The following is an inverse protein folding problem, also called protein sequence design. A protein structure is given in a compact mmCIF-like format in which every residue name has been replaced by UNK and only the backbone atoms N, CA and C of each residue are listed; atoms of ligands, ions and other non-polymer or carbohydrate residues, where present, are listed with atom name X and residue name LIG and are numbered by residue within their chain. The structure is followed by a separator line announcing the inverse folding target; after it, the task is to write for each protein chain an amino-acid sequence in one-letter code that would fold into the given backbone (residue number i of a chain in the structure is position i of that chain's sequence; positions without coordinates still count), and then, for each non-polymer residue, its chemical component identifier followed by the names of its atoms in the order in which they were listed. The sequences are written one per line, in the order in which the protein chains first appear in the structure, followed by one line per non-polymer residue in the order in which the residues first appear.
data_IF_839820836630
#
_entry.id   IF_839820836630
#
_cell.length_a   1.000
_cell.length_b   1.000
_cell.length_c   1.000
_cell.angle_alpha   90.00
_cell.angle_beta   90.00
_cell.angle_gamma   90.00
#
_symmetry.space_group_name_H-M   'P 1'
#
loop_
_entity.id
_entity.type
_entity.pdbx_description
1 polymer ?
#
# COMPACT_ATOMS: atom_id res chain seq x y z
N UNK A 1 -22.33 -81.98 5.03
CA UNK A 1 -21.70 -80.79 5.45
C UNK A 1 -21.01 -79.77 4.74
N UNK A 2 -21.51 -78.87 4.24
CA UNK A 2 -20.67 -77.97 3.30
C UNK A 2 -20.83 -76.47 4.17
N UNK A 3 -19.21 -76.13 4.48
CA UNK A 3 -19.04 -74.76 4.78
C UNK A 3 -18.96 -73.71 4.01
N UNK A 4 -19.81 -72.48 3.84
CA UNK A 4 -19.73 -71.85 3.08
C UNK A 4 -19.10 -70.49 4.01
N UNK A 5 -17.61 -70.37 3.09
CA UNK A 5 -16.90 -69.07 3.26
C UNK A 5 -17.20 -68.24 2.77
N UNK A 6 -18.16 -66.77 3.41
CA UNK A 6 -18.40 -65.49 2.77
C UNK A 6 -17.14 -64.21 3.02
N UNK A 7 -16.47 -64.22 1.64
CA UNK A 7 -15.53 -63.17 1.72
C UNK A 7 -16.28 -61.74 2.10
N UNK A 8 -15.54 -61.26 2.77
CA UNK A 8 -16.05 -59.73 2.88
C UNK A 8 -14.94 -58.90 1.91
N UNK A 9 -15.17 -58.18 1.27
CA UNK A 9 -14.34 -56.91 0.45
C UNK A 9 -14.53 -55.95 1.05
N UNK A 10 -13.79 -55.44 2.22
CA UNK A 10 -13.35 -54.21 2.52
C UNK A 10 -12.87 -53.11 1.32
N UNK A 11 -13.90 -52.40 0.57
CA UNK A 11 -13.38 -51.39 -0.45
C UNK A 11 -12.98 -50.53 0.34
N UNK A 12 -11.77 -49.90 0.27
CA UNK A 12 -11.25 -48.98 1.44
C UNK A 12 -11.16 -47.50 0.18
N UNK A 13 -11.92 -46.71 0.48
CA UNK A 13 -12.25 -45.64 -0.21
C UNK A 13 -10.92 -44.50 -0.13
N UNK A 14 -9.64 -44.51 -0.59
CA UNK A 14 -8.59 -43.14 0.12
C UNK A 14 -9.54 -42.09 -0.71
N UNK A 15 -10.32 -41.38 0.12
CA UNK A 15 -10.53 -39.88 0.00
C UNK A 15 -9.07 -39.00 -0.07
N UNK A 16 -8.55 -39.11 -1.34
CA UNK A 16 -7.11 -38.21 -1.55
C UNK A 16 -8.02 -36.99 -1.21
N UNK A 17 -7.60 -36.00 -0.22
CA UNK A 17 -8.13 -35.04 0.38
C UNK A 17 -6.74 -33.99 -1.03
N UNK A 18 -7.11 -33.34 -2.45
CA UNK A 18 -6.51 -32.93 -2.87
C UNK A 18 -6.84 -31.69 -2.61
N UNK A 19 -6.02 -31.16 -1.78
CA UNK A 19 -5.34 -29.89 -0.81
C UNK A 19 -4.81 -29.44 -2.20
N UNK A 20 -6.11 -28.38 -2.87
CA UNK A 20 -5.82 -27.29 -3.48
C UNK A 20 -4.37 -26.79 -3.12
N UNK A 21 -3.41 -26.76 -3.48
CA UNK A 21 -2.11 -25.68 -3.38
C UNK A 21 -2.22 -24.74 -3.74
N UNK A 22 -3.05 -23.64 -3.40
CA UNK A 22 -2.96 -22.29 -2.87
C UNK A 22 -1.85 -21.66 -3.72
N UNK A 23 -1.77 -21.20 -5.25
CA UNK A 23 -0.63 -21.31 -5.75
C UNK A 23 -0.27 -19.44 -5.11
N UNK A 24 0.73 -19.67 -4.54
CA UNK A 24 1.63 -18.53 -3.69
C UNK A 24 1.68 -17.72 -4.58
N UNK A 25 1.24 -15.96 -4.47
CA UNK A 25 1.73 -15.08 -5.55
C UNK A 25 3.00 -15.21 -5.74
N UNK A 26 3.68 -14.86 -7.53
CA UNK A 26 5.07 -14.86 -7.75
C UNK A 26 5.53 -13.88 -6.64
N UNK A 27 7.04 -13.61 -6.32
CA UNK A 27 7.46 -13.14 -5.45
C UNK A 27 7.83 -11.54 -6.49
N UNK A 28 7.84 -10.61 -5.53
CA UNK A 28 8.14 -9.38 -6.31
C UNK A 28 9.45 -8.71 -6.37
N UNK A 29 10.21 -8.32 -7.32
CA UNK A 29 11.48 -7.82 -7.24
C UNK A 29 11.51 -6.28 -7.94
N UNK A 30 12.69 -5.83 -7.41
CA UNK A 30 13.09 -4.68 -8.32
C UNK A 30 14.33 -4.97 -9.67
N UNK A 31 14.30 -4.43 -10.57
CA UNK A 31 15.03 -4.57 -11.99
C UNK A 31 15.01 -3.20 -12.57
N UNK A 32 16.12 -2.22 -12.66
CA UNK A 32 15.95 -1.28 -13.15
C UNK A 32 15.12 -0.22 -12.37
N UNK A 33 13.94 0.09 -13.12
CA UNK A 33 13.12 0.91 -12.58
C UNK A 33 11.75 0.20 -12.69
N UNK A 34 11.48 -0.75 -12.74
CA UNK A 34 10.17 -1.49 -12.79
C UNK A 34 10.24 -2.55 -11.83
N UNK A 35 9.38 -2.83 -10.88
CA UNK A 35 8.89 -3.54 -10.68
C UNK A 35 8.27 -5.09 -11.01
N UNK A 36 9.03 -6.14 -10.83
CA UNK A 36 8.92 -7.42 -11.50
C UNK A 36 9.11 -8.75 -10.95
N UNK A 37 8.25 -9.92 -11.58
CA UNK A 37 7.77 -10.86 -10.83
C UNK A 37 9.28 -11.43 -10.78
N UNK A 38 9.37 -12.84 -10.06
CA UNK A 38 10.75 -13.69 -9.76
C UNK A 38 11.23 -14.03 -11.01
N UNK A 39 10.37 -14.50 -12.18
CA UNK A 39 10.25 -14.87 -13.64
C UNK A 39 10.77 -14.03 -14.40
N UNK A 40 10.65 -12.29 -13.87
CA UNK A 40 10.61 -11.39 -14.67
C UNK A 40 10.08 -10.48 -15.70
N UNK A 41 8.59 -10.83 -14.82
CA UNK A 41 7.61 -10.13 -15.89
C UNK A 41 7.39 -9.47 -15.51
N UNK A 42 7.27 -7.86 -15.73
CA UNK A 42 6.64 -6.66 -15.38
C UNK A 42 5.24 -6.58 -15.00
N UNK A 43 5.26 -6.26 -13.44
CA UNK A 43 4.14 -5.96 -13.31
C UNK A 43 3.63 -3.80 -12.74
N UNK A 44 2.63 -3.56 -13.53
CA UNK A 44 2.11 -2.14 -12.78
C UNK A 44 1.58 -2.55 -11.62
N UNK A 45 1.50 -2.35 -10.52
CA UNK A 45 0.44 -2.17 -9.47
C UNK A 45 -0.68 -1.16 -9.64
N UNK A 46 -1.83 -1.54 -9.60
CA UNK A 46 -3.18 -0.63 -9.04
C UNK A 46 -4.25 -1.02 -8.50
N UNK A 47 -4.76 -0.18 -7.28
CA UNK A 47 -5.09 -0.90 -6.56
C UNK A 47 -5.87 0.30 -5.49
N UNK A 48 -6.06 -0.14 -4.79
CA UNK A 48 -6.60 0.80 -3.54
C UNK A 48 -6.25 0.90 -2.05
N UNK A 49 -6.08 1.91 -1.29
CA UNK A 49 -6.41 2.35 0.00
C UNK A 49 -6.92 1.61 0.78
N UNK A 50 -6.73 0.55 1.86
CA UNK A 50 -8.38 0.49 2.36
C UNK A 50 -8.11 1.41 3.61
N UNK A 51 -9.14 1.42 4.38
CA UNK A 51 -9.06 2.32 5.94
C UNK A 51 -8.35 1.37 6.51
N UNK A 52 -7.46 2.25 7.73
CA UNK A 52 -7.07 1.50 8.56
C UNK A 52 -7.58 -0.07 9.50
N UNK A 53 -7.10 -1.29 9.20
CA UNK A 53 -7.61 -2.49 9.61
C UNK A 53 -8.12 -2.26 10.80
N UNK A 54 -7.94 -1.59 11.91
CA UNK A 54 -8.75 -1.24 12.98
C UNK A 54 -9.85 -0.44 13.13
N UNK A 55 -10.01 0.55 12.14
CA UNK A 55 -11.18 1.13 11.86
C UNK A 55 -12.26 0.70 11.60
N UNK A 56 -11.98 -0.27 9.96
CA UNK A 56 -12.70 -1.42 9.71
C UNK A 56 -13.29 -1.98 10.44
N UNK A 57 -12.17 -2.89 11.53
CA UNK A 57 -12.63 -4.03 12.43
C UNK A 57 -13.51 -3.87 13.37
N UNK A 58 -13.65 -2.52 14.23
CA UNK A 58 -14.06 -1.38 15.51
C UNK A 58 -15.27 -1.21 14.41
N UNK A 59 -15.55 -0.88 13.38
CA UNK A 59 -16.70 -0.95 12.87
C UNK A 59 -17.17 -2.20 12.32
N UNK A 60 -16.99 -3.40 12.07
CA UNK A 60 -17.89 -4.40 11.44
C UNK A 60 -17.42 -5.04 10.25
N UNK A 61 -16.14 -3.97 9.53
CA UNK A 61 -16.60 -4.00 7.86
C UNK A 61 -14.94 -4.66 7.85
N UNK A 62 -14.19 -5.39 8.62
CA UNK A 62 -12.65 -5.90 8.65
C UNK A 62 -13.25 -7.22 8.02
N UNK A 63 -13.89 -7.79 6.54
CA UNK A 63 -14.13 -8.95 6.59
C UNK A 63 -13.73 -9.05 4.96
N UNK A 64 -13.86 -10.30 4.58
CA UNK A 64 -13.76 -10.78 3.27
C UNK A 64 -14.24 -10.61 2.09
N UNK A 65 -15.47 -9.55 2.48
CA UNK A 65 -16.84 -8.88 1.49
C UNK A 65 -16.06 -7.94 1.24
N UNK A 66 -15.25 -6.99 1.60
CA UNK A 66 -14.75 -5.79 1.62
C UNK A 66 -13.29 -5.82 0.45
N UNK A 67 -12.57 -6.88 0.71
CA UNK A 67 -11.30 -7.41 0.31
C UNK A 67 -12.05 -8.05 -1.53
N UNK A 68 -13.08 -8.58 -1.59
CA UNK A 68 -13.84 -9.61 -2.74
C UNK A 68 -14.47 -8.09 -3.37
N UNK A 69 -14.46 -7.26 -2.95
CA UNK A 69 -15.11 -6.00 -3.37
C UNK A 69 -13.98 -5.14 -4.13
N UNK A 70 -13.36 -5.20 -3.49
CA UNK A 70 -11.61 -4.47 -4.07
C UNK A 70 -11.10 -5.10 -5.40
N UNK A 71 -11.46 -6.40 -5.44
CA UNK A 71 -10.79 -7.36 -6.69
C UNK A 71 -12.15 -6.66 -7.19
N UNK A 72 -13.39 -7.14 -7.48
CA UNK A 72 -14.27 -7.14 -8.46
C UNK A 72 -14.40 -5.43 -9.01
N UNK A 73 -13.71 -4.31 -8.45
CA UNK A 73 -13.06 -3.10 -8.94
C UNK A 73 -12.19 -3.12 -9.42
N UNK A 74 -11.20 -4.15 -9.49
CA UNK A 74 -10.34 -4.62 -10.90
C UNK A 74 -8.95 -4.27 -9.56
N UNK A 75 -8.90 -4.38 -8.85
CA UNK A 75 -7.71 -4.08 -8.11
C UNK A 75 -6.69 -5.27 -8.23
N UNK A 76 -5.43 -4.86 -7.75
CA UNK A 76 -4.27 -6.16 -7.97
C UNK A 76 -3.27 -6.09 -7.00
N UNK A 77 -3.30 -4.58 -5.94
CA UNK A 77 -3.02 -4.79 -4.77
C UNK A 77 -3.34 -3.89 -3.76
N UNK A 78 -3.48 -4.08 -2.56
CA UNK A 78 -4.25 -3.35 -1.35
C UNK A 78 -3.42 -2.94 -0.56
N UNK A 79 -3.46 -1.44 -0.28
CA UNK A 79 -2.47 -0.54 1.01
C UNK A 79 -3.03 -0.79 2.39
N UNK A 80 -3.25 -1.26 3.41
CA UNK A 80 -3.17 -1.45 4.72
C UNK A 80 -2.42 -0.15 5.84
N UNK A 81 -3.28 0.71 5.44
CA UNK A 81 -2.16 2.31 6.51
C UNK A 81 -2.63 1.41 8.11
N UNK A 82 -1.32 1.21 8.62
CA UNK A 82 -1.37 0.49 10.37
C UNK A 82 -0.91 2.32 10.98
N UNK A 83 -2.17 2.99 11.69
CA UNK A 83 -1.41 3.99 12.59
C UNK A 83 -0.96 4.00 13.66
N UNK A 84 0.32 4.25 14.52
CA UNK A 84 0.79 4.22 15.33
C UNK A 84 -0.08 4.06 17.02
N UNK A 85 -1.24 4.53 16.61
CA UNK A 85 -1.87 5.07 18.07
C UNK A 85 -3.19 3.36 18.01
N UNK A 86 -3.51 3.17 16.64
CA UNK A 86 -4.23 1.98 16.65
C UNK A 86 -3.33 0.65 17.26
N UNK A 87 -2.27 0.42 16.50
CA UNK A 87 -0.82 -0.51 17.35
C UNK A 87 -0.39 -0.57 18.32
N UNK A 88 -0.62 0.52 19.16
CA UNK A 88 -0.67 0.80 20.72
C UNK A 88 -1.76 0.40 21.11
N UNK A 89 -2.79 0.71 20.90
CA UNK A 89 -4.13 0.51 21.30
C UNK A 89 -4.47 -1.26 21.35
N UNK A 90 -4.19 -1.82 20.57
CA UNK A 90 -4.52 -2.79 20.24
C UNK A 90 -3.07 -4.28 20.87
N UNK A 91 -1.82 -3.41 20.79
CA UNK A 91 -1.15 -4.35 20.98
C UNK A 91 -0.71 -5.27 19.93
N UNK A 92 0.91 -5.24 19.54
CA UNK A 92 1.53 -5.80 18.48
C UNK A 92 0.89 -7.31 17.87
N UNK A 93 0.28 -8.31 19.33
CA UNK A 93 -0.03 -9.42 18.58
C UNK A 93 -1.60 -9.18 18.23
N UNK A 94 -2.42 -8.66 18.57
CA UNK A 94 -3.67 -8.51 18.11
C UNK A 94 -3.59 -7.64 17.00
N UNK A 95 -3.02 -6.96 16.87
CA UNK A 95 -2.78 -5.98 14.87
C UNK A 95 -2.03 -6.81 14.24
N UNK A 96 -1.27 -7.82 14.63
CA UNK A 96 -0.78 -8.79 13.49
C UNK A 96 -1.49 -10.04 13.49
N UNK A 97 -3.01 -10.28 13.84
CA UNK A 97 -3.77 -10.99 13.75
C UNK A 97 -4.55 -10.26 12.29
N UNK A 98 -5.21 -9.55 12.74
CA UNK A 98 -5.79 -8.32 11.72
C UNK A 98 -5.10 -8.23 10.61
N UNK A 99 -4.17 -8.14 10.44
CA UNK A 99 -3.04 -7.95 9.32
C UNK A 99 -2.98 -9.34 8.58
N UNK A 100 -2.80 -10.73 9.46
CA UNK A 100 -2.44 -11.60 8.81
C UNK A 100 -3.98 -12.12 8.09
N UNK A 101 -5.18 -11.83 8.54
CA UNK A 101 -6.84 -12.00 8.14
C UNK A 101 -6.62 -11.59 6.57
N UNK A 102 -6.48 -10.28 6.69
CA UNK A 102 -6.59 -9.34 5.38
C UNK A 102 -5.81 -10.07 4.74
N UNK A 103 -4.05 -10.29 4.77
CA UNK A 103 -3.26 -10.78 4.09
C UNK A 103 -3.48 -12.08 3.52
N UNK A 104 -4.34 -12.65 4.37
CA UNK A 104 -4.79 -14.27 3.62
C UNK A 104 -5.71 -13.55 2.72
N UNK A 105 -7.00 -12.81 2.79
CA UNK A 105 -7.89 -12.74 2.08
C UNK A 105 -7.27 -11.91 0.68
N UNK A 106 -6.72 -11.49 0.72
CA UNK A 106 -5.43 -10.95 -0.33
C UNK A 106 -4.87 -11.94 -0.80
N UNK A 107 -4.51 -12.61 -0.67
CA UNK A 107 -4.01 -14.14 -1.53
C UNK A 107 -4.94 -14.99 -1.93
N UNK A 108 -5.92 -15.35 -1.27
CA UNK A 108 -7.03 -16.20 -1.70
C UNK A 108 -7.54 -15.35 -3.43
N UNK A 109 -7.41 -14.05 -3.41
CA UNK A 109 -8.09 -13.14 -4.40
C UNK A 109 -7.46 -13.07 -5.67
N UNK A 110 -5.54 -13.03 -4.93
CA UNK A 110 -5.01 -13.00 -5.95
C UNK A 110 -4.96 -11.29 -6.06
N UNK A 111 -4.56 -10.92 -5.04
CA UNK A 111 -3.89 -9.41 -4.86
C UNK A 111 -2.63 -9.15 -4.29
N UNK A 112 -1.67 -8.26 -4.41
CA UNK A 112 -0.53 -8.40 -3.54
C UNK A 112 -0.76 -6.77 -2.40
N UNK A 113 -0.48 -6.52 -1.27
CA UNK A 113 0.09 -5.83 -0.23
C UNK A 113 0.87 -5.28 0.17
N UNK A 114 0.56 -3.93 0.45
CA UNK A 114 1.27 -2.83 1.27
C UNK A 114 1.06 -2.71 2.35
N UNK A 115 2.27 -2.85 3.05
CA UNK A 115 2.14 -2.74 4.67
C UNK A 115 2.56 -1.02 4.88
N UNK A 116 1.89 -0.05 4.84
CA UNK A 116 2.08 1.32 5.40
C UNK A 116 1.96 1.54 7.23
N UNK A 117 3.78 2.47 7.25
CA UNK A 117 3.42 2.54 8.44
C UNK A 117 2.91 4.07 8.84
N UNK A 118 1.38 4.10 8.74
CA UNK A 118 0.97 5.13 8.03
C UNK A 118 0.81 6.37 9.68
N UNK A 119 1.87 7.19 9.47
CA UNK A 119 2.33 8.44 10.28
C UNK A 119 2.38 9.26 9.49
N UNK A 120 2.24 11.15 9.79
CA UNK A 120 2.20 11.87 9.27
C UNK A 120 3.14 12.97 10.45
N UNK A 121 4.27 13.27 9.43
CA UNK A 121 5.11 14.02 10.74
C UNK A 121 6.75 14.20 10.36
N UNK A 122 7.17 14.52 11.02
CA UNK A 122 8.77 14.21 11.57
C UNK A 122 9.34 13.44 12.33
N UNK A 123 9.52 12.37 11.65
CA UNK A 123 10.76 11.10 12.45
C UNK A 123 11.84 11.78 13.29
N UNK A 124 12.85 12.70 12.66
CA UNK A 124 13.60 12.92 13.24
C UNK A 124 13.77 13.76 14.62
N UNK A 125 12.73 14.90 14.54
CA UNK A 125 12.36 15.37 15.84
C UNK A 125 10.97 14.84 16.63
N UNK A 126 10.54 13.67 16.52
CA UNK A 126 9.11 12.99 16.79
C UNK A 126 8.01 14.03 16.89
N UNK A 127 7.85 14.88 16.18
CA UNK A 127 6.88 15.75 16.11
C UNK A 127 5.92 15.31 14.97
N UNK A 128 4.62 15.43 15.37
CA UNK A 128 3.41 14.82 14.20
C UNK A 128 2.42 15.69 14.17
N UNK A 129 1.41 15.43 13.34
CA UNK A 129 0.69 16.11 12.90
C UNK A 129 -0.48 16.24 13.55
N UNK A 130 -1.17 15.25 14.52
CA UNK A 130 -1.93 14.95 15.44
C UNK A 130 -1.40 13.44 16.32
N UNK A 131 -2.06 13.11 17.60
CA UNK A 131 -1.95 11.92 17.85
C UNK A 131 -1.64 10.61 17.98
N UNK A 132 -2.83 10.38 16.35
CA UNK A 132 -2.69 9.21 16.15
C UNK A 132 -1.77 8.80 15.06
N UNK A 133 -0.80 9.73 14.41
CA UNK A 133 0.42 10.00 13.94
C UNK A 133 1.65 9.67 14.88
N UNK A 134 1.55 9.84 16.40
CA UNK A 134 2.44 9.86 17.41
C UNK A 134 3.25 8.84 16.94
N UNK A 135 4.55 8.38 16.68
CA UNK A 135 5.23 7.52 17.14
C UNK A 135 6.80 7.91 17.25
N UNK A 136 7.92 6.89 17.81
CA UNK A 136 9.13 7.05 17.71
C UNK A 136 10.12 7.04 17.06
N UNK A 137 11.38 6.99 16.78
CA UNK A 137 12.57 5.90 16.29
C UNK A 137 12.34 4.67 16.96
N UNK A 138 12.46 4.70 18.11
CA UNK A 138 12.61 2.83 18.35
C UNK A 138 11.31 2.67 17.78
N UNK A 139 10.15 2.87 18.30
CA UNK A 139 8.67 2.11 18.16
C UNK A 139 8.52 2.10 16.20
N UNK A 140 9.10 3.04 15.79
CA UNK A 140 9.46 2.69 14.32
C UNK A 140 10.16 1.70 13.87
N UNK A 141 11.09 1.60 14.68
CA UNK A 141 12.05 0.66 13.82
C UNK A 141 12.10 -0.94 14.97
N UNK A 142 11.07 -1.06 15.82
CA UNK A 142 10.69 -2.09 15.92
C UNK A 142 9.41 -2.74 15.82
N UNK A 143 8.53 -1.41 15.20
CA UNK A 143 7.48 -2.24 13.84
C UNK A 143 8.36 -2.78 12.37
N UNK A 144 9.27 -2.02 11.82
CA UNK A 144 9.63 -2.81 11.05
C UNK A 144 10.31 -4.09 10.94
N UNK A 145 11.03 -3.94 12.15
CA UNK A 145 11.64 -5.09 12.84
C UNK A 145 10.67 -6.16 12.61
N UNK A 146 9.56 -5.95 13.48
CA UNK A 146 8.55 -7.15 13.82
C UNK A 146 7.41 -7.24 11.99
N UNK A 147 7.54 -6.50 11.23
CA UNK A 147 6.82 -7.04 9.73
C UNK A 147 8.07 -7.55 9.27
N UNK A 148 9.25 -7.55 9.59
CA UNK A 148 10.05 -8.32 8.53
C UNK A 148 10.55 -9.94 9.32
N UNK A 149 10.43 -9.83 10.46
CA UNK A 149 10.36 -11.40 10.93
C UNK A 149 9.02 -11.83 10.61
N UNK A 150 7.82 -11.21 10.69
CA UNK A 150 6.70 -12.35 10.59
C UNK A 150 6.13 -11.60 9.01
N UNK A 151 6.13 -11.58 8.24
CA UNK A 151 6.33 -11.86 7.09
C UNK A 151 7.43 -12.15 6.47
N UNK A 152 8.47 -12.78 6.44
CA UNK A 152 9.80 -12.91 5.63
C UNK A 152 8.93 -14.82 5.18
N UNK A 153 9.11 -14.22 4.13
CA UNK A 153 8.81 -15.35 3.17
C UNK A 153 7.23 -14.81 2.26
N UNK A 154 6.59 -14.45 2.65
CA UNK A 154 5.04 -14.38 2.78
C UNK A 154 4.88 -13.48 1.18
N UNK A 155 5.22 -13.90 -0.18
CA UNK A 155 4.93 -13.48 -1.23
C UNK A 155 3.62 -12.21 -1.38
N UNK A 156 3.05 -12.19 -0.30
CA UNK A 156 1.31 -11.61 -0.81
C UNK A 156 1.87 -10.45 -0.05
N UNK A 157 2.51 -10.06 0.79
CA UNK A 157 2.98 -8.88 1.28
C UNK A 157 4.42 -8.31 0.45
N UNK A 158 4.24 -7.77 -0.57
CA UNK A 158 5.32 -7.45 -1.74
C UNK A 158 5.89 -6.43 -0.92
N UNK A 159 5.01 -5.22 -0.29
CA UNK A 159 5.89 -4.03 -0.05
C UNK A 159 5.61 -3.57 1.32
N UNK A 160 6.85 -2.90 1.74
CA UNK A 160 7.05 -2.52 3.45
C UNK A 160 6.89 -0.81 2.73
N UNK A 161 6.04 0.42 3.05
CA UNK A 161 6.09 1.58 3.23
C UNK A 161 6.61 2.18 4.34
N UNK A 162 7.85 2.82 4.38
CA UNK A 162 8.25 3.13 5.30
C UNK A 162 7.75 3.67 6.59
N UNK A 163 7.31 5.07 5.80
CA UNK A 163 6.42 6.24 5.95
C UNK A 163 6.04 6.41 5.87
N UNK A 164 4.52 7.28 6.15
CA UNK A 164 3.22 7.87 5.22
C UNK A 164 3.53 8.76 4.41
N UNK A 165 3.66 9.94 5.78
CA UNK A 165 3.56 11.19 4.72
C UNK A 165 4.60 12.17 5.31
N UNK A 166 6.03 11.81 5.56
CA UNK A 166 7.40 12.73 5.45
C UNK A 166 6.76 14.18 5.69
N UNK A 167 6.91 14.70 6.91
CA UNK A 167 6.68 16.72 6.33
C UNK A 167 7.24 17.36 7.78
N UNK A 168 8.10 18.29 7.78
CA UNK A 168 8.28 19.39 8.40
C UNK A 168 7.50 20.77 8.79
N UNK A 169 5.73 20.16 7.92
CA UNK A 169 5.02 21.28 8.00
C UNK A 169 5.76 22.85 8.06
N UNK A 170 6.18 23.14 7.30
CA UNK A 170 6.92 24.73 6.88
C UNK A 170 7.87 24.72 8.08
N UNK A 171 8.43 23.87 9.02
CA UNK A 171 9.14 23.84 10.37
C UNK A 171 7.98 24.00 11.54
N UNK A 172 7.20 23.76 11.49
CA UNK A 172 5.98 23.72 12.91
C UNK A 172 6.35 22.39 13.34
N UNK A 173 6.75 21.58 12.65
CA UNK A 173 7.23 19.86 13.28
C UNK A 173 9.06 19.83 13.59
N UNK A 174 9.76 20.94 13.50
CA UNK A 174 11.22 20.85 13.31
C UNK A 174 11.52 21.01 12.40
N UNK A 175 12.63 20.60 11.95
CA UNK A 175 13.80 20.80 10.75
C UNK A 175 14.09 19.16 10.37
N UNK A 176 14.45 19.10 9.06
CA UNK A 176 14.88 17.78 9.04
C UNK A 176 15.49 17.62 7.50
N UNK A 177 16.72 17.52 6.78
CA UNK A 177 17.80 17.69 6.05
C UNK A 177 16.90 16.47 4.97
N UNK A 178 17.12 16.53 3.97
CA UNK A 178 16.85 15.13 3.24
C UNK A 178 18.39 14.20 3.70
N UNK A 179 19.58 14.61 3.87
CA UNK A 179 20.04 13.72 4.44
C UNK A 179 20.14 13.00 5.44
N UNK A 180 19.16 13.41 6.56
CA UNK A 180 18.81 13.29 7.73
C UNK A 180 18.03 12.39 7.54
N UNK A 181 16.63 12.21 6.54
CA UNK A 181 16.26 11.38 6.48
C UNK A 181 16.34 10.31 5.61
N UNK A 182 17.31 10.77 4.55
CA UNK A 182 17.92 9.53 3.99
C UNK A 182 18.75 8.04 5.13
N UNK A 183 19.15 8.41 5.78
CA UNK A 183 19.88 8.13 7.01
C UNK A 183 18.80 7.79 7.84
N UNK A 184 17.81 7.58 8.01
CA UNK A 184 16.99 6.97 9.21
C UNK A 184 15.97 5.97 8.47
N UNK A 185 16.12 6.24 6.83
CA UNK A 185 15.37 5.23 5.80
C UNK A 185 16.31 4.40 5.83
N UNK A 186 17.55 4.57 5.50
CA UNK A 186 18.31 3.50 5.57
C UNK A 186 18.90 2.56 6.40
N UNK A 187 18.81 3.15 7.77
CA UNK A 187 18.78 2.61 8.81
C UNK A 187 17.46 1.86 8.99
N UNK A 188 16.38 1.85 8.69
CA UNK A 188 14.93 1.23 8.69
C UNK A 188 15.47 -0.21 7.54
N UNK A 189 15.59 0.14 6.19
CA UNK A 189 15.90 -0.98 5.49
C UNK A 189 17.08 -1.29 5.72
N UNK A 190 17.97 -1.46 6.42
CA UNK A 190 19.16 -2.05 7.43
C UNK A 190 18.52 -3.29 8.15
N UNK A 191 17.41 -2.37 9.35
CA UNK A 191 16.79 -3.41 10.08
C UNK A 191 15.82 -4.32 8.94
N UNK A 192 15.03 -4.02 8.30
CA UNK A 192 14.34 -5.01 7.41
C UNK A 192 15.25 -6.70 6.90
N UNK A 193 16.22 -5.81 6.26
CA UNK A 193 17.23 -6.31 5.36
C UNK A 193 18.13 -7.71 6.55
N UNK A 194 18.11 -7.45 7.67
CA UNK A 194 18.56 -7.97 8.74
C UNK A 194 17.85 -9.35 8.83
N UNK A 195 16.38 -9.11 9.10
CA UNK A 195 15.52 -10.14 8.75
C UNK A 195 14.87 -10.97 7.57
N UNK A 196 14.75 -9.90 6.44
CA UNK A 196 14.01 -10.24 5.09
C UNK A 196 14.58 -9.47 3.58
N UNK A 197 15.03 -10.40 2.53
CA UNK A 197 15.56 -9.83 1.85
C UNK A 197 14.20 -10.18 0.63
N UNK A 198 12.95 -10.31 0.82
CA UNK A 198 12.13 -10.88 0.46
C UNK A 198 11.11 -9.58 -0.50
N UNK A 199 10.97 -8.50 0.31
CA UNK A 199 9.98 -7.64 0.53
C UNK A 199 10.67 -6.54 -0.29
N UNK A 200 10.35 -5.57 -0.93
CA UNK A 200 10.15 -4.12 -1.75
C UNK A 200 10.22 -3.86 -0.47
N UNK A 201 11.17 -2.35 -0.44
CA UNK A 201 10.98 -0.98 0.83
C UNK A 201 10.60 0.10 0.03
N UNK A 202 9.46 0.49 0.34
CA UNK A 202 9.15 2.06 -0.23
C UNK A 202 9.69 3.21 0.34
N UNK A 203 9.93 4.26 -0.29
CA UNK A 203 10.68 5.52 0.28
C UNK A 203 9.67 6.51 -0.10
N UNK A 204 9.35 7.35 0.84
CA UNK A 204 8.23 8.35 1.02
C UNK A 204 9.65 10.01 1.10
N UNK A 205 9.23 10.61 -0.15
CA UNK A 205 10.15 12.06 0.09
C UNK A 205 9.35 13.11 0.96
N UNK A 206 9.79 14.52 1.08
CA UNK A 206 9.35 15.29 1.86
C UNK A 206 7.95 15.89 1.14
N UNK A 207 7.26 16.97 1.97
CA UNK A 207 5.78 18.12 1.81
C UNK A 207 4.69 16.92 1.62
N UNK A 208 4.73 16.43 2.44
CA UNK A 208 3.73 15.04 2.77
C UNK A 208 3.65 14.25 2.13
N UNK A 209 5.11 13.51 1.47
CA UNK A 209 5.13 12.69 0.32
C UNK A 209 5.31 13.19 -0.79
N UNK A 210 5.60 14.39 -1.11
CA UNK A 210 5.20 14.97 -2.81
C UNK A 210 6.44 14.84 -2.87
N UNK A 211 7.19 15.17 -2.23
CA UNK A 211 8.62 15.57 -3.27
C UNK A 211 9.57 14.77 -3.36
N UNK A 212 10.19 14.40 -4.33
CA UNK A 212 11.36 13.61 -4.11
C UNK A 212 12.10 14.11 -5.41
N UNK A 213 12.89 15.84 -5.15
CA UNK A 213 13.43 16.09 -6.09
C UNK A 213 15.12 16.39 -4.98
N UNK A 214 15.02 16.01 -4.22
CA UNK A 214 16.24 15.61 -3.18
C UNK A 214 17.12 14.33 -4.18
N UNK A 215 16.39 13.06 -4.73
CA UNK A 215 16.37 12.04 -4.86
C UNK A 215 17.87 12.27 -5.93
N UNK A 216 17.16 13.40 -6.81
CA UNK A 216 18.23 13.62 -8.40
C UNK A 216 19.83 13.38 -7.80
N UNK A 217 20.30 13.99 -6.58
CA UNK A 217 21.46 14.13 -6.46
C UNK A 217 21.76 13.33 -5.38
N UNK A 218 21.10 12.90 -4.55
CA UNK A 218 21.80 12.03 -3.52
C UNK A 218 20.31 10.81 -2.75
N UNK A 219 20.56 10.14 -4.07
CA UNK A 219 19.48 8.79 -3.58
C UNK A 219 19.84 8.18 -2.44
N UNK A 220 18.70 7.31 -1.86
CA UNK A 220 18.78 6.19 -1.04
C UNK A 220 19.52 5.04 -1.46
N UNK A 221 20.42 4.96 -0.73
CA UNK A 221 21.72 3.58 -1.63
C UNK A 221 21.29 2.08 -0.46
N UNK A 222 20.42 1.83 -0.95
CA UNK A 222 20.09 0.48 -0.85
C UNK A 222 19.24 -0.53 -1.99
N UNK A 223 19.27 -1.51 -2.34
CA UNK A 223 19.19 -2.86 -2.97
C UNK A 223 17.29 -2.99 -2.78
N UNK A 224 16.34 -3.36 -3.96
CA UNK A 224 15.37 -3.53 -3.84
C UNK A 224 14.04 -2.89 -3.35
N UNK A 225 14.62 -1.63 -3.98
CA UNK A 225 13.39 -0.04 -3.23
C UNK A 225 12.49 0.56 -4.47
N UNK A 226 11.82 0.84 -4.06
CA UNK A 226 10.91 1.53 -5.09
C UNK A 226 10.61 3.40 -3.90
N UNK A 227 10.42 4.26 -4.88
CA UNK A 227 10.14 5.46 -4.33
C UNK A 227 8.53 5.57 -4.28
N UNK A 228 7.91 6.52 -3.56
CA UNK A 228 6.62 7.03 -3.49
C UNK A 228 6.67 8.49 -3.65
N UNK A 229 5.23 8.54 -4.21
CA UNK A 229 4.65 10.30 -3.99
C UNK A 229 3.03 10.43 -3.71
N UNK A 230 2.94 11.24 -3.07
CA UNK A 230 1.40 11.49 -3.04
C UNK A 230 1.19 12.82 -3.82
N UNK A 231 0.56 12.61 -4.77
CA UNK A 231 0.69 13.91 -6.15
C UNK A 231 -1.26 13.98 -5.76
N UNK A 232 -1.54 14.68 -4.75
CA UNK A 232 -2.76 15.19 -4.65
C UNK A 232 -3.42 16.40 -5.59
N UNK A 233 -4.29 16.41 -6.21
CA UNK A 233 -4.40 17.52 -7.43
C UNK A 233 -4.14 19.30 -6.87
N UNK A 234 -4.17 19.76 -5.58
CA UNK A 234 -3.99 21.15 -5.13
C UNK A 234 -2.26 21.45 -4.75
N UNK A 235 -1.48 20.08 -4.63
CA UNK A 235 -0.29 19.85 -4.65
C UNK A 235 0.65 20.55 -5.54
N UNK A 236 0.34 20.79 -6.99
CA UNK A 236 0.29 21.81 -7.85
C UNK A 236 -0.77 22.46 -8.53
N UNK A 237 -0.31 23.85 -9.36
CA UNK A 237 -1.80 23.58 -10.44
C UNK A 237 -1.69 23.23 -11.51
N UNK A 238 -3.22 23.35 -12.25
CA UNK A 238 -3.00 22.67 -13.88
C UNK A 238 -1.68 23.74 -14.37
N UNK A 239 -1.44 23.06 -15.93
CA UNK A 239 -1.56 22.10 -16.02
C UNK A 239 -0.31 21.29 -15.18
N UNK A 240 -0.44 20.02 -14.44
CA UNK A 240 0.37 19.30 -13.71
C UNK A 240 1.23 18.47 -13.97
N UNK A 241 1.15 18.22 -15.59
CA UNK A 241 2.09 17.03 -15.87
C UNK A 241 3.51 17.76 -16.13
N UNK A 242 4.17 18.43 -16.57
CA UNK A 242 5.77 19.08 -16.32
C UNK A 242 5.90 19.50 -14.94
N UNK A 243 4.96 19.42 -14.06
CA UNK A 243 5.55 19.80 -12.80
C UNK A 243 6.00 18.48 -11.87
N UNK A 244 4.72 17.96 -12.16
CA UNK A 244 5.14 16.06 -11.76
C UNK A 244 6.51 15.37 -12.52
N UNK A 245 6.83 15.56 -13.37
CA UNK A 245 7.91 15.44 -14.21
C UNK A 245 8.96 16.11 -13.41
N UNK A 246 9.10 17.05 -12.85
CA UNK A 246 10.38 17.59 -12.31
C UNK A 246 10.61 17.68 -10.67
N UNK A 247 9.19 17.01 -10.14
CA UNK A 247 8.94 17.06 -8.45
C UNK A 247 9.21 15.82 -8.16
N UNK A 248 8.85 14.49 -9.43
CA UNK A 248 8.84 13.35 -8.74
C UNK A 248 8.98 12.41 -10.30
N UNK A 249 8.21 12.83 -11.08
CA UNK A 249 8.33 11.97 -12.30
C UNK A 249 9.32 11.48 -12.80
N UNK A 250 10.12 12.16 -12.70
CA UNK A 250 11.77 11.94 -13.20
C UNK A 250 12.57 10.78 -12.46
N UNK A 251 12.09 10.73 -11.43
CA UNK A 251 12.27 8.86 -10.78
C UNK A 251 12.28 7.67 -11.25
N UNK A 252 10.91 7.62 -11.91
CA UNK A 252 10.53 6.81 -13.00
C UNK A 252 11.95 6.47 -14.25
N UNK A 253 12.67 6.92 -14.15
CA UNK A 253 13.88 6.98 -15.43
C UNK A 253 14.87 6.15 -14.65
N UNK A 254 15.03 5.70 -13.31
CA UNK A 254 15.99 4.82 -12.63
C UNK A 254 15.55 3.67 -11.67
N UNK A 255 14.51 4.26 -11.05
CA UNK A 255 13.65 3.75 -10.01
C UNK A 255 12.19 3.08 -10.03
N UNK A 256 11.85 2.25 -9.82
CA UNK A 256 10.29 2.01 -9.46
C UNK A 256 9.62 3.38 -9.11
N UNK A 257 8.76 3.63 -9.26
CA UNK A 257 7.62 4.98 -8.34
C UNK A 257 6.67 4.25 -8.31
N UNK A 258 5.68 4.15 -7.44
CA UNK A 258 4.22 3.72 -7.14
C UNK A 258 3.27 5.45 -6.44
N UNK A 259 2.94 5.66 -7.14
CA UNK A 259 1.70 6.74 -6.34
C UNK A 259 0.37 5.77 -5.18
N UNK A 260 1.08 5.73 -4.03
CA UNK A 260 0.61 5.01 -2.62
C UNK A 260 -0.95 5.78 -2.19
N UNK A 261 -0.75 7.14 -2.73
CA UNK A 261 -2.06 7.80 -2.65
C UNK A 261 -2.01 9.00 -4.12
N UNK A 262 -3.37 8.73 -4.25
CA UNK A 262 -3.94 9.58 -5.35
C UNK A 262 -5.80 9.63 -5.34
N UNK A 263 -6.24 10.46 -5.48
CA UNK A 263 -7.39 10.73 -5.11
C UNK A 263 -7.59 12.05 -5.46
N UNK A 264 -8.93 12.92 -5.58
CA UNK A 264 -9.76 13.78 -5.73
C UNK A 264 -11.50 13.35 -5.28
N UNK A 265 -11.65 14.80 -4.55
CA UNK A 265 -13.25 15.04 -4.20
C UNK A 265 -13.86 16.65 -4.86
N UNK A 266 -15.01 16.53 -5.42
CA UNK A 266 -15.08 18.05 -5.75
C UNK A 266 -15.81 18.87 -3.57
N UNK A 267 -15.49 20.12 -4.23
CA UNK A 267 -15.51 21.02 -2.92
C UNK A 267 -16.71 20.91 -2.00
N UNK A 268 -17.64 20.69 -2.46
CA UNK A 268 -19.50 20.02 -1.98
C UNK A 268 -19.25 18.56 -0.73
N UNK A 269 -18.62 18.15 -1.93
CA UNK A 269 -18.90 16.32 -0.90
C UNK A 269 -18.23 16.57 0.63
N UNK A 270 -18.49 15.38 1.02
CA UNK A 270 -18.13 15.20 2.46
C UNK A 270 -16.75 15.03 2.80
N UNK A 271 -15.81 15.64 3.67
CA UNK A 271 -14.69 15.81 4.14
C UNK A 271 -13.42 16.75 3.10
N UNK A 272 -14.62 17.35 1.49
CA UNK A 272 -13.01 17.51 1.05
C UNK A 272 -12.91 19.05 2.03
N UNK A 273 -11.50 18.27 1.31
CA UNK A 273 -10.28 19.79 1.92
C UNK A 273 -9.06 19.65 0.73
N UNK A 274 -8.10 20.67 1.49
CA UNK A 274 -7.05 20.84 0.77
C UNK A 274 -5.84 19.53 1.06
N UNK A 275 -5.20 18.85 0.44
CA UNK A 275 -5.23 19.12 -1.21
C UNK A 275 -5.98 18.58 -1.51
N UNK A 276 -6.74 17.75 -1.63
CA UNK A 276 -8.17 16.47 -1.94
C UNK A 276 -8.65 17.17 -3.52
N UNK A 277 -9.10 18.31 -3.79
CA UNK A 277 -10.35 19.08 -4.32
C UNK A 277 -10.11 18.95 -5.62
N UNK A 278 -10.78 18.48 -6.59
CA UNK A 278 -10.55 18.71 -7.80
C UNK A 278 -11.93 17.63 -8.79
N UNK A 279 -11.69 17.23 -9.96
CA UNK A 279 -12.87 16.96 -10.56
C UNK A 279 -12.09 15.43 -11.21
N UNK A 280 -12.46 14.90 -12.21
CA UNK A 280 -12.71 13.37 -13.03
C UNK A 280 -11.45 14.23 -14.01
N UNK A 281 -10.79 15.80 -14.49
CA UNK A 281 -9.75 15.92 -15.06
C UNK A 281 -8.43 15.74 -14.84
N UNK A 282 -8.19 15.72 -12.91
CA UNK A 282 -7.38 15.22 -12.68
C UNK A 282 -7.41 13.60 -12.20
N UNK A 283 -8.27 12.78 -12.73
CA UNK A 283 -8.25 11.52 -12.93
C UNK A 283 -7.55 11.04 -14.08
N UNK A 284 -7.70 12.25 -15.56
CA UNK A 284 -7.70 11.62 -16.76
C UNK A 284 -6.09 11.65 -16.56
N UNK A 285 -5.55 13.32 -16.28
CA UNK A 285 -4.15 13.46 -16.56
C UNK A 285 -3.50 12.38 -15.32
N UNK A 286 -3.34 12.24 -14.29
CA UNK A 286 -2.78 11.64 -13.78
C UNK A 286 -2.99 9.96 -13.74
N UNK A 287 -4.07 9.24 -14.42
CA UNK A 287 -3.74 7.81 -14.93
C UNK A 287 -3.27 7.63 -16.54
N UNK A 288 -3.32 8.61 -17.26
CA UNK A 288 -2.68 9.26 -18.94
C UNK A 288 -1.13 9.28 -18.12
N UNK A 289 -0.63 10.19 -17.18
CA UNK A 289 0.59 10.27 -16.98
C UNK A 289 1.31 9.08 -16.48
N UNK A 290 1.09 8.38 -15.73
CA UNK A 290 1.10 7.40 -15.48
C UNK A 290 1.23 6.34 -16.13
N UNK A 291 0.48 5.82 -16.92
CA UNK A 291 -0.02 5.10 -17.95
C UNK A 291 1.29 5.05 -19.14
N UNK A 292 1.59 6.58 -19.35
CA UNK A 292 3.04 6.73 -19.72
C UNK A 292 4.08 5.99 -19.96
N UNK A 293 4.49 6.59 -18.26
CA UNK A 293 5.87 6.07 -17.43
C UNK A 293 5.81 4.58 -17.20
N UNK A 294 4.65 3.81 -16.75
CA UNK A 294 4.90 2.31 -16.27
C UNK A 294 4.64 2.62 -15.09
N UNK A 295 4.19 3.72 -14.16
CA UNK A 295 4.12 4.21 -12.48
C UNK A 295 2.73 3.38 -12.11
N UNK A 296 3.13 2.70 -10.93
CA UNK A 296 1.97 2.50 -10.00
C UNK A 296 1.25 3.23 -9.79
N UNK A 297 0.20 2.70 -8.96
CA UNK A 297 -0.92 3.91 -8.34
C UNK A 297 -2.04 3.24 -7.65
N UNK A 298 -2.16 3.65 -6.44
CA UNK A 298 -3.10 3.27 -5.35
C UNK A 298 -4.07 4.48 -4.74
N UNK A 299 -5.17 4.14 -5.19
CA UNK A 299 -6.62 5.00 -4.79
C UNK A 299 -6.51 5.52 -3.29
N UNK A 300 -6.58 6.59 -3.06
CA UNK A 300 -6.82 6.91 -1.43
C UNK A 300 -8.39 6.95 -1.81
N UNK A 301 -9.62 6.78 -0.88
CA UNK A 301 -9.77 5.72 -0.12
C UNK A 301 -10.92 4.55 -0.43
N UNK A 302 -10.61 3.65 -0.12
CA UNK A 302 -11.94 2.52 -0.24
C UNK A 302 -12.41 2.56 1.07
N UNK A 303 -13.38 3.39 1.03
CA UNK A 303 -13.74 4.06 2.66
C UNK A 303 -15.19 4.28 2.56
N UNK A 304 -16.23 4.55 3.44
CA UNK A 304 -17.50 5.07 3.27
C UNK A 304 -17.66 6.69 3.94
N UNK A 305 -16.00 6.88 4.45
CA UNK A 305 -16.40 7.89 5.61
C UNK A 305 -15.03 8.80 5.31
N UNK A 306 -13.88 8.09 4.90
CA UNK A 306 -12.48 9.31 4.85
C UNK A 306 -12.23 9.53 3.01
N UNK A 307 -12.38 10.96 3.58
CA UNK A 307 -12.31 11.47 2.31
C UNK A 307 -11.14 11.67 1.42
N UNK A 308 -10.23 11.50 0.36
CA UNK A 308 -11.98 11.58 -1.01
C UNK A 308 -12.38 9.76 -0.59
N UNK A 309 -13.53 9.90 0.07
CA UNK A 309 -14.09 8.13 -0.66
C UNK A 309 -14.78 7.39 -1.53
N UNK A 310 -14.14 6.47 -1.68
CA UNK A 310 -14.35 5.68 -3.07
C UNK A 310 -15.89 5.05 -3.31
N UNK A 311 -16.89 5.11 -2.12
CA UNK A 311 -17.85 4.69 -1.85
C UNK A 311 -18.76 5.46 -0.90
N UNK A 312 -20.34 5.23 -0.36
CA UNK A 312 -21.22 6.20 0.17
C UNK A 312 -21.67 5.52 1.22
N UNK A 313 -21.61 4.19 0.99
CA UNK A 313 -22.15 3.14 1.92
C UNK A 313 -21.69 1.47 2.29
N UNK A 314 -21.69 0.90 2.55
CA UNK A 314 -21.54 -0.48 3.03
C UNK A 314 -22.15 -1.27 1.67
N UNK A 315 -23.25 -0.79 0.97
CA UNK A 315 -23.43 -1.58 -0.10
C UNK A 315 -22.33 -1.18 -1.40
N UNK A 316 -21.44 -0.67 -1.39
CA UNK A 316 -20.42 0.00 -2.23
C UNK A 316 -20.73 0.63 -3.28
N UNK A 317 -22.16 1.68 -3.24
CA UNK A 317 -22.72 2.35 -3.98
C UNK A 317 -21.58 3.80 -4.32
N UNK A 318 -21.32 3.79 -5.30
CA UNK A 318 -19.37 4.54 -5.80
C UNK A 318 -19.74 5.60 -5.87
N UNK A 319 -19.07 6.74 -5.40
CA UNK A 319 -19.02 8.04 -5.26
C UNK A 319 -18.83 8.50 -6.59
N UNK A 320 -18.58 9.94 -7.06
CA UNK A 320 -17.67 9.91 -8.32
C UNK A 320 -16.71 9.94 -8.54
N UNK A 321 -15.63 10.23 -7.72
CA UNK A 321 -13.93 9.48 -7.59
C UNK A 321 -14.10 8.03 -7.86
N UNK A 322 -15.53 7.47 -6.96
CA UNK A 322 -15.09 5.97 -6.90
C UNK A 322 -15.51 5.07 -8.50
N UNK A 323 -16.87 6.18 -9.42
CA UNK A 323 -16.81 5.43 -10.53
C UNK A 323 -15.70 5.49 -11.35
N UNK A 324 -15.15 6.64 -10.85
CA UNK A 324 -13.64 6.79 -11.83
C UNK A 324 -12.79 5.91 -12.11
N UNK A 325 -12.58 5.53 -10.89
CA UNK A 325 -11.85 4.75 -10.80
C UNK A 325 -11.21 3.54 -10.46
N UNK A 326 -13.05 3.01 -10.86
CA UNK A 326 -13.40 1.82 -10.59
C UNK A 326 -13.23 1.49 -12.69
N UNK A 327 -13.53 2.31 -13.26
CA UNK A 327 -13.93 2.09 -14.47
C UNK A 327 -11.83 2.03 -14.85
N UNK A 328 -11.14 2.85 -14.68
CA UNK A 328 -9.82 2.94 -14.36
C UNK A 328 -8.91 1.84 -14.01
N UNK A 329 -9.34 1.24 -13.23
CA UNK A 329 -8.57 -0.59 -12.90
C UNK A 329 -8.90 -1.36 -13.81
N UNK A 330 -10.79 -0.94 -13.48
CA UNK A 330 -10.77 -2.53 -14.47
C UNK A 330 -10.61 -2.14 -16.00
N UNK A 331 -10.26 -1.16 -16.63
CA UNK A 331 -9.60 -0.96 -17.89
C UNK A 331 -8.18 -1.13 -17.76
N UNK A 332 -7.11 -0.42 -16.91
CA UNK A 332 -5.69 -0.56 -17.09
C UNK A 332 -5.62 -2.08 -16.27
N UNK A 333 -5.91 -2.63 -15.27
CA UNK A 333 -5.75 -4.01 -15.04
C UNK A 333 -6.18 -5.40 -15.80
N UNK A 334 -6.25 -5.28 -16.91
CA UNK A 334 -7.03 -6.43 -18.04
C UNK A 334 -5.98 -7.64 -18.34
#
# INVERSE_FOLDING_TARGET
MMQKLLFFFLLWVCFTNLAQSQSSLPKIKVKGNQFVTEHGKTIVFRGLNMSDPDKLFSGGHWDKRIFQEAKNWGANVLRFPVHPSAWRRHGKKNDLKLLDEGVQWATELGMYVIIDWHTIGNLRTEMYQSDNYETTQKETFEFWRTMAQHYKGNNTVAFFELFNEPTIAKGQLGTCSWAQWKELNEEMIGIIRAHSNDVVVLVAGFNWAYDLTPVKDNPIQAEGIGYVSHPYPMKREKPWEDKWTADWGFVAKKYPLILTEIGFCTADEAGAHVPVISDESYGDAITKYTAALGISWVVWVFDDRWAPRMFSDWDFTPTRQGKYFKKALLEYNK
#
